data_IF_521246311700
#
_entry.id   IF_521246311700
#
_cell.length_a   1.000
_cell.length_b   1.000
_cell.length_c   1.000
_cell.angle_alpha   90.00
_cell.angle_beta   90.00
_cell.angle_gamma   90.00
#
_symmetry.space_group_name_H-M   'P 1'
#
loop_
_entity.id
_entity.type
_entity.pdbx_description
1 polymer ?
#
# COMPACT_ATOMS: atom_id res chain seq x y z
N UNK A 1 16.24 30.53 43.01
CA UNK A 1 15.39 29.32 43.15
C UNK A 1 13.90 29.71 44.06
N UNK A 2 12.64 30.03 42.78
CA UNK A 2 11.69 29.38 43.44
C UNK A 2 11.04 28.32 42.33
N UNK A 3 9.83 27.70 42.40
CA UNK A 3 9.80 26.52 41.79
C UNK A 3 8.10 26.84 41.25
N UNK A 4 7.61 26.17 40.39
CA UNK A 4 6.37 25.78 39.93
C UNK A 4 5.69 26.58 38.75
N UNK A 5 5.21 25.81 37.63
CA UNK A 5 4.27 25.99 36.73
C UNK A 5 3.33 27.10 35.84
N UNK A 6 3.49 26.60 34.38
CA UNK A 6 2.55 26.71 34.27
C UNK A 6 3.06 27.52 32.30
N UNK A 7 3.31 26.18 31.28
CA UNK A 7 3.22 26.45 29.94
C UNK A 7 3.91 25.52 29.37
N UNK A 8 2.86 24.28 29.06
CA UNK A 8 3.20 23.76 28.29
C UNK A 8 2.27 24.02 26.85
N UNK A 9 3.34 24.54 25.87
CA UNK A 9 3.18 25.15 24.77
C UNK A 9 1.47 24.50 24.12
N UNK A 10 0.73 24.94 23.25
CA UNK A 10 -0.28 24.67 22.52
C UNK A 10 -1.07 23.37 21.99
N UNK A 11 -1.52 22.79 22.16
CA UNK A 11 -2.01 21.05 21.62
C UNK A 11 -2.25 21.63 19.99
N UNK A 12 -1.54 21.84 19.15
CA UNK A 12 -1.62 21.77 17.92
C UNK A 12 -0.91 19.74 17.70
N UNK A 13 -2.78 19.22 18.34
CA UNK A 13 -2.81 18.01 17.24
C UNK A 13 -3.79 17.91 16.07
N UNK A 14 -2.20 18.05 15.07
CA UNK A 14 -2.53 17.83 13.53
C UNK A 14 -3.12 16.34 13.52
N UNK A 15 -4.29 16.60 12.55
CA UNK A 15 -4.96 14.90 12.19
C UNK A 15 -3.72 14.40 11.88
N UNK A 16 -3.76 12.78 12.61
CA UNK A 16 -3.27 12.08 11.99
C UNK A 16 -3.60 11.56 10.54
N UNK A 17 -2.88 12.47 9.21
CA UNK A 17 -3.49 12.48 8.03
C UNK A 17 -3.42 11.13 7.05
N UNK A 18 -2.67 10.21 7.92
CA UNK A 18 -2.36 8.87 7.26
C UNK A 18 -2.04 8.15 8.21
N UNK A 19 -2.45 6.33 8.79
CA UNK A 19 -1.85 5.61 9.56
C UNK A 19 -2.07 4.19 8.81
N UNK A 20 -1.28 3.63 8.96
CA UNK A 20 -0.99 1.96 8.21
C UNK A 20 0.52 1.84 8.64
N UNK A 21 0.47 0.96 7.33
CA UNK A 21 1.72 0.07 7.30
C UNK A 21 2.64 0.34 5.91
N UNK A 22 4.01 0.77 5.93
CA UNK A 22 4.82 0.41 4.43
C UNK A 22 5.76 -0.35 4.97
N UNK A 23 6.08 -0.91 3.47
CA UNK A 23 7.10 -2.23 3.57
C UNK A 23 6.91 -3.54 3.62
N UNK A 24 5.40 -3.88 3.53
CA UNK A 24 4.66 -5.41 3.24
C UNK A 24 5.18 -5.80 2.28
N UNK A 25 5.64 -6.73 2.42
CA UNK A 25 6.55 -7.52 1.13
C UNK A 25 5.23 -9.09 1.13
N UNK A 26 4.62 -9.10 -0.47
CA UNK A 26 3.52 -10.18 -0.36
C UNK A 26 3.81 -10.58 -1.96
N UNK A 27 3.56 -11.93 -2.37
CA UNK A 27 4.00 -11.62 -4.00
C UNK A 27 2.34 -10.73 -4.73
N UNK A 28 2.34 -10.50 -5.29
CA UNK A 28 1.53 -10.32 -6.60
C UNK A 28 1.30 -11.08 -7.65
N UNK A 29 -0.30 -10.98 -8.59
CA UNK A 29 -0.37 -11.27 -10.04
C UNK A 29 -0.90 -10.53 -10.75
N UNK A 30 -0.09 -10.02 -11.65
CA UNK A 30 -0.54 -9.22 -12.49
C UNK A 30 -0.61 -9.63 -14.02
N UNK A 31 -0.58 -9.16 -14.84
CA UNK A 31 -1.17 -9.04 -16.19
C UNK A 31 -0.11 -7.79 -17.03
N UNK A 32 0.86 -8.46 -17.64
CA UNK A 32 1.56 -7.42 -18.53
C UNK A 32 0.81 -6.54 -20.10
N UNK A 33 -0.88 -6.99 -20.07
CA UNK A 33 -0.72 -6.58 -21.43
C UNK A 33 -0.69 -7.62 -22.44
N UNK A 34 -0.02 -8.85 -22.19
CA UNK A 34 -0.22 -10.10 -22.82
C UNK A 34 -1.13 -11.24 -22.80
N UNK A 35 -1.79 -11.00 -21.78
CA UNK A 35 -3.03 -12.22 -21.28
C UNK A 35 -2.34 -12.88 -20.49
N UNK A 36 -0.98 -12.93 -20.44
CA UNK A 36 -0.40 -14.06 -19.46
C UNK A 36 -0.53 -13.86 -17.53
N UNK A 37 -0.75 -13.92 -17.25
CA UNK A 37 -0.73 -13.54 -15.41
C UNK A 37 0.68 -14.11 -15.20
N UNK A 38 1.23 -12.66 -14.38
CA UNK A 38 2.57 -13.11 -14.07
C UNK A 38 2.72 -13.47 -12.93
N UNK A 39 3.94 -13.10 -11.61
CA UNK A 39 4.01 -12.85 -9.91
C UNK A 39 5.09 -12.22 -9.96
N UNK A 40 5.06 -11.64 -9.05
CA UNK A 40 6.38 -10.48 -8.44
C UNK A 40 6.50 -10.91 -7.14
N UNK A 41 7.18 -10.79 -6.33
CA UNK A 41 7.92 -9.92 -4.84
C UNK A 41 7.13 -8.73 -5.08
N UNK A 42 6.27 -8.29 -4.21
CA UNK A 42 6.09 -6.25 -4.13
C UNK A 42 6.33 -5.98 -2.74
N UNK A 43 7.21 -4.87 -2.81
CA UNK A 43 6.75 -4.04 -1.64
C UNK A 43 5.38 -3.03 -1.32
N UNK A 44 4.87 -3.34 -0.55
CA UNK A 44 2.96 -2.83 -0.26
C UNK A 44 3.34 -1.85 0.69
N UNK A 45 2.43 -0.29 0.20
CA UNK A 45 2.00 0.27 1.81
C UNK A 45 0.79 0.17 2.01
N UNK A 46 0.21 0.31 2.43
CA UNK A 46 -1.52 0.22 2.82
C UNK A 46 -1.96 1.21 4.07
N UNK A 47 -2.48 1.80 4.06
CA UNK A 47 -2.80 3.10 4.45
C UNK A 47 -3.94 3.55 4.78
N UNK A 48 -4.88 4.12 5.48
CA UNK A 48 -6.19 4.86 6.00
C UNK A 48 -6.06 6.42 6.97
N UNK A 49 -6.78 7.08 6.52
CA UNK A 49 -6.81 8.52 7.50
C UNK A 49 -6.97 8.03 8.66
N UNK A 50 -7.02 8.79 10.00
CA UNK A 50 -8.03 8.94 11.20
C UNK A 50 -8.65 9.93 11.26
N UNK A 51 -10.47 9.76 11.22
CA UNK A 51 -11.30 11.02 11.40
C UNK A 51 -11.34 11.31 12.83
N UNK A 52 -11.17 10.53 13.67
CA UNK A 52 -11.31 10.72 14.90
C UNK A 52 -10.21 11.19 15.73
N UNK A 53 -10.33 12.45 15.78
CA UNK A 53 -9.18 13.24 17.04
C UNK A 53 -9.24 12.34 18.39
N UNK A 54 -10.03 11.98 18.67
CA UNK A 54 -9.95 11.41 20.12
C UNK A 54 -9.45 9.97 20.48
N UNK A 55 -9.22 9.77 18.53
CA UNK A 55 -8.09 8.18 18.88
C UNK A 55 -6.66 8.35 18.49
N UNK A 56 -6.13 7.32 18.86
CA UNK A 56 -4.71 7.44 19.07
C UNK A 56 -4.11 6.52 18.08
N UNK A 57 -4.91 5.75 17.28
CA UNK A 57 -4.33 4.53 16.42
C UNK A 57 -5.58 3.55 15.80
N UNK A 58 -5.14 3.11 14.85
CA UNK A 58 -5.53 2.13 14.01
C UNK A 58 -5.19 0.40 14.54
N UNK A 59 -5.98 -0.79 14.00
CA UNK A 59 -5.44 -1.88 14.00
C UNK A 59 -4.89 -2.11 12.80
N UNK A 60 -3.26 -2.08 13.12
CA UNK A 60 -2.75 -2.24 11.53
C UNK A 60 -2.90 -3.30 10.79
N UNK A 61 -2.79 -4.62 11.34
CA UNK A 61 -2.98 -6.10 11.28
C UNK A 61 -4.04 -5.97 10.71
N UNK A 62 -4.95 -5.30 10.70
CA UNK A 62 -5.94 -5.42 9.71
C UNK A 62 -5.61 -5.05 7.99
N UNK A 63 -4.70 -4.28 7.86
CA UNK A 63 -4.40 -3.38 6.86
C UNK A 63 -3.44 -4.81 6.21
N UNK A 64 -2.92 -5.28 6.79
CA UNK A 64 -2.09 -6.25 6.06
C UNK A 64 -2.58 -7.57 5.95
N UNK A 65 -3.70 -8.67 6.36
CA UNK A 65 -4.25 -8.84 6.37
C UNK A 65 -5.23 -9.22 5.09
N UNK A 66 -5.96 -7.74 5.20
CA UNK A 66 -6.77 -7.59 3.44
C UNK A 66 -5.45 -7.69 2.32
N UNK A 67 -4.32 -6.94 2.53
CA UNK A 67 -3.53 -7.00 1.78
C UNK A 67 -2.64 -7.83 0.88
N UNK A 68 -2.09 -9.19 2.29
CA UNK A 68 -2.22 -10.04 2.05
C UNK A 68 -3.01 -11.28 1.33
N UNK A 69 -4.56 -11.47 1.76
CA UNK A 69 -5.42 -11.73 1.37
C UNK A 69 -5.43 -11.37 -0.17
N UNK A 70 -5.83 -10.47 -0.72
CA UNK A 70 -5.89 -9.60 -1.82
C UNK A 70 -5.32 -9.94 -3.21
N UNK A 71 -3.71 -9.75 -2.27
CA UNK A 71 -2.67 -9.65 -3.40
C UNK A 71 -2.11 -11.08 -3.76
N UNK A 72 -2.42 -11.99 -2.99
CA UNK A 72 -1.98 -13.38 -3.00
C UNK A 72 -2.87 -14.42 -3.68
N UNK A 73 -4.16 -13.84 -3.91
CA UNK A 73 -4.91 -14.77 -4.36
C UNK A 73 -5.74 -13.95 -5.73
N UNK A 74 -5.65 -12.53 -5.84
CA UNK A 74 -5.76 -12.06 -6.93
C UNK A 74 -5.58 -11.27 -8.14
N UNK A 75 -5.67 -11.13 -9.67
CA UNK A 75 -4.71 -10.47 -10.46
C UNK A 75 -4.68 -9.45 -9.82
N UNK A 76 -4.11 -8.49 -10.09
CA UNK A 76 -4.08 -7.00 -10.09
C UNK A 76 -4.65 -6.32 -10.86
N UNK A 77 -6.19 -6.04 -10.95
CA UNK A 77 -6.49 -4.58 -11.78
C UNK A 77 -7.74 -3.32 -10.88
N UNK A 78 -7.94 -2.95 -11.90
CA UNK A 78 -8.92 -1.55 -11.10
C UNK A 78 -9.74 -2.12 -10.03
N UNK A 79 -10.81 -2.84 -10.60
CA UNK A 79 -11.74 -3.37 -9.86
C UNK A 79 -11.43 -4.63 -8.25
N UNK A 80 -10.39 -5.30 -8.43
CA UNK A 80 -9.75 -5.66 -7.50
C UNK A 80 -9.11 -4.91 -6.46
N UNK A 81 -8.43 -3.49 -6.82
CA UNK A 81 -7.73 -2.70 -6.20
C UNK A 81 -8.99 -2.14 -5.40
N UNK A 82 -10.03 -0.93 -6.19
CA UNK A 82 -11.24 -0.85 -5.39
C UNK A 82 -12.07 -1.60 -4.52
N UNK A 83 -11.96 -3.33 -4.53
CA UNK A 83 -12.41 -3.51 -3.68
C UNK A 83 -11.63 -3.84 -2.28
N UNK A 84 -10.22 -4.08 -2.83
CA UNK A 84 -9.01 -3.65 -1.68
C UNK A 84 -9.00 -2.36 -0.01
N UNK A 85 -9.25 -1.27 -1.67
CA UNK A 85 -9.95 -0.21 -0.83
C UNK A 85 -10.81 0.31 -0.14
N UNK A 86 -11.79 -0.43 -0.46
CA UNK A 86 -13.80 -0.55 -0.12
C UNK A 86 -13.57 -1.79 1.40
N UNK A 87 -12.49 -2.30 1.28
CA UNK A 87 -11.91 -3.28 2.81
C UNK A 87 -11.54 -2.67 3.42
N UNK A 88 -10.45 -1.87 3.32
CA UNK A 88 -9.62 -1.26 4.07
C UNK A 88 -10.58 -0.44 5.01
N UNK A 89 -11.59 0.42 4.25
CA UNK A 89 -12.25 1.04 4.70
C UNK A 89 -13.84 0.75 5.31
N UNK A 90 -13.96 -0.79 5.38
CA UNK A 90 -15.09 -1.46 6.24
C UNK A 90 -14.27 -2.07 7.20
N UNK A 91 -12.94 -2.41 7.25
CA UNK A 91 -11.88 -3.01 8.71
C UNK A 91 -12.26 -1.73 9.52
N UNK A 92 -12.14 -0.49 8.97
CA UNK A 92 -11.85 0.50 9.96
C UNK A 92 -13.19 1.37 10.11
N UNK A 93 -13.73 0.64 9.68
CA UNK A 93 -15.22 2.21 9.79
C UNK A 93 -15.89 2.92 10.95
N UNK A 94 -16.17 3.86 10.68
CA UNK A 94 -16.52 4.98 11.47
C UNK A 94 -14.75 5.57 12.34
N UNK A 95 -13.77 4.82 11.99
CA UNK A 95 -12.24 5.52 12.10
C UNK A 95 -11.79 5.96 10.89
N UNK A 96 -12.08 5.77 9.56
CA UNK A 96 -11.44 6.62 8.70
C UNK A 96 -12.65 6.53 7.48
N UNK A 97 -12.40 7.68 6.40
CA UNK A 97 -13.20 7.65 5.41
C UNK A 97 -12.17 7.87 4.16
N UNK A 98 -11.33 7.55 4.04
CA UNK A 98 -10.17 7.67 3.00
C UNK A 98 -8.81 6.26 3.13
N UNK A 99 -8.94 5.97 2.15
CA UNK A 99 -7.32 4.50 2.09
C UNK A 99 -6.90 4.71 0.85
N UNK A 100 -5.25 4.04 1.24
CA UNK A 100 -4.62 4.04 0.15
C UNK A 100 -4.23 2.76 -0.42
N UNK A 101 -3.17 2.36 -0.99
CA UNK A 101 -2.53 1.49 -1.28
C UNK A 101 -1.21 2.03 -2.35
N UNK A 102 -0.03 1.71 -1.81
CA UNK A 102 0.97 1.72 -2.89
C UNK A 102 1.26 0.21 -3.44
N UNK A 103 2.18 -0.03 -4.30
CA UNK A 103 2.63 -1.19 -4.50
C UNK A 103 3.82 -1.45 -5.60
N UNK A 104 5.11 -1.59 -4.96
CA UNK A 104 6.15 -1.08 -5.96
C UNK A 104 6.57 -2.79 -6.25
N UNK A 105 6.64 -3.10 -7.20
CA UNK A 105 7.43 -4.26 -8.06
C UNK A 105 8.46 -4.54 -9.31
N UNK A 106 9.24 -5.33 -9.31
CA UNK A 106 9.90 -5.22 -10.84
C UNK A 106 9.68 -6.09 -11.70
N UNK A 107 9.33 -5.59 -13.42
CA UNK A 107 8.61 -6.60 -13.81
C UNK A 107 10.10 -6.88 -15.27
N UNK A 108 10.14 -8.26 -15.17
CA UNK A 108 11.16 -8.84 -15.72
C UNK A 108 10.54 -8.68 -17.76
N UNK A 109 10.97 -7.68 -18.36
CA UNK A 109 10.53 -8.09 -20.24
C UNK A 109 11.64 -8.25 -20.61
N UNK A 110 11.03 -9.54 -21.50
CA UNK A 110 12.32 -9.65 -22.74
C UNK A 110 12.41 -8.97 -23.69
N UNK A 111 13.81 -8.64 -23.90
CA UNK A 111 13.97 -7.80 -24.73
C UNK A 111 15.28 -7.92 -26.05
N UNK A 112 14.70 -8.31 -27.29
CA UNK A 112 16.20 -8.13 -28.46
C UNK A 112 16.86 -7.25 -28.25
N UNK A 113 18.11 -8.30 -28.48
CA UNK A 113 19.22 -7.53 -28.65
C UNK A 113 19.46 -6.44 -29.97
N UNK A 114 20.43 -5.20 -29.98
CA UNK A 114 20.08 -4.33 -31.10
C UNK A 114 20.86 -4.62 -32.28
N UNK A 115 21.61 -5.61 -31.74
CA UNK A 115 22.86 -6.00 -33.00
C UNK A 115 23.05 -7.60 -33.61
N UNK A 116 21.92 -8.47 -32.53
CA UNK A 116 22.02 -9.82 -32.98
C UNK A 116 20.91 -10.41 -32.62
N UNK A 117 20.51 -11.89 -32.90
CA UNK A 117 19.06 -12.45 -32.99
C UNK A 117 19.32 -12.89 -31.02
N UNK A 118 20.00 -12.43 -30.40
CA UNK A 118 19.68 -13.04 -29.12
C UNK A 118 18.47 -11.97 -28.45
N UNK A 119 17.93 -12.46 -27.35
CA UNK A 119 17.50 -11.98 -26.41
C UNK A 119 17.31 -12.22 -24.67
N UNK A 120 17.58 -10.89 -24.15
CA UNK A 120 17.93 -11.29 -22.47
C UNK A 120 16.40 -10.36 -21.97
N UNK A 121 16.76 -10.72 -20.72
CA UNK A 121 15.58 -10.05 -19.63
C UNK A 121 16.30 -8.72 -19.34
N UNK A 122 15.28 -7.78 -18.95
CA UNK A 122 15.38 -6.44 -18.10
C UNK A 122 14.15 -6.30 -17.52
N UNK A 123 14.86 -5.84 -15.80
CA UNK A 123 13.51 -5.01 -15.04
C UNK A 123 13.22 -4.18 -15.13
N UNK A 124 11.90 -3.94 -14.96
CA UNK A 124 11.22 -2.29 -15.03
C UNK A 124 10.79 -2.33 -13.77
N UNK A 125 10.90 -1.22 -13.04
CA UNK A 125 10.80 -0.96 -11.89
C UNK A 125 9.01 -0.39 -12.08
N UNK A 126 7.77 -0.93 -11.65
CA UNK A 126 6.47 -0.99 -11.71
C UNK A 126 6.08 -0.27 -10.46
N UNK A 127 5.20 0.91 -10.38
CA UNK A 127 4.72 1.86 -9.28
C UNK A 127 2.98 1.81 -9.50
N UNK A 128 2.05 1.25 -8.12
CA UNK A 128 1.01 1.97 -8.61
C UNK A 128 0.66 2.37 -7.42
N UNK A 129 -0.50 3.49 -7.14
CA UNK A 129 -0.82 4.49 -5.87
C UNK A 129 -1.74 4.87 -6.65
#
# INVERSE_FOLDING_TARGET
MPDVAGQAQPHLAGALDWVGMDGIEVPVRFDAGDGDVQRASAQVGAFVNLTRPDKRGIHMSRLYLLVDEYLSSTTVDAAMLESLLRAFLDSHKDLADRARISIRFDQLVRRAALRSDNSGWRAYPVSIE
#
